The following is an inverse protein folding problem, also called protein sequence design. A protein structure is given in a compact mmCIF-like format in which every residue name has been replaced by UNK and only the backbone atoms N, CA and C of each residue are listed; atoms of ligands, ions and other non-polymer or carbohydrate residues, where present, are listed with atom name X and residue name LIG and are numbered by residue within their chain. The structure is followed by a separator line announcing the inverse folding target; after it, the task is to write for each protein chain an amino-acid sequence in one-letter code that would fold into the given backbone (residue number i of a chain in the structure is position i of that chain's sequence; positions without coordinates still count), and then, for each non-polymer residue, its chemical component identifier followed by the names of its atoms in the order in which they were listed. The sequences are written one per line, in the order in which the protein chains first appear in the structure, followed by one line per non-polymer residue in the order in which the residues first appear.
data_IF_971952902133
#
_entry.id   IF_971952902133
#
_cell.length_a   1.000
_cell.length_b   1.000
_cell.length_c   1.000
_cell.angle_alpha   90.00
_cell.angle_beta   90.00
_cell.angle_gamma   90.00
#
_symmetry.space_group_name_H-M   'P 1'
#
loop_
_entity.id
_entity.type
_entity.pdbx_description
1 polymer ?
#
# COMPACT_ATOMS: atom_id res chain seq x y z
N UNK A 1 -12.16 -28.13 3.30
CA UNK A 1 -12.73 -26.70 3.82
C UNK A 1 -11.66 -26.04 4.72
N UNK A 2 -11.67 -26.31 6.25
CA UNK A 2 -11.23 -26.03 7.38
C UNK A 2 -9.42 -26.00 6.96
N UNK A 3 -9.19 -27.30 6.73
CA UNK A 3 -7.64 -27.63 6.27
C UNK A 3 -7.13 -27.05 4.92
N UNK A 4 -7.65 -26.69 4.13
CA UNK A 4 -6.94 -25.88 2.83
C UNK A 4 -6.76 -24.24 3.48
N UNK A 5 -7.70 -23.60 4.18
CA UNK A 5 -7.87 -22.33 4.63
C UNK A 5 -6.44 -22.25 5.75
N UNK A 6 -6.01 -23.43 6.82
CA UNK A 6 -5.14 -23.51 7.58
C UNK A 6 -3.74 -23.77 6.63
N UNK A 7 -3.69 -24.47 5.59
CA UNK A 7 -2.33 -24.81 4.51
C UNK A 7 -1.84 -23.61 3.97
N UNK A 8 -3.08 -22.60 3.99
CA UNK A 8 -2.39 -21.15 2.41
C UNK A 8 -2.56 -20.38 3.60
N UNK A 9 -2.97 -20.20 4.71
CA UNK A 9 -2.76 -19.02 5.99
C UNK A 9 -1.36 -19.56 6.62
N UNK A 10 -0.78 -21.31 6.29
CA UNK A 10 0.37 -21.60 6.79
C UNK A 10 1.86 -21.29 5.74
N UNK A 11 1.20 -21.33 4.76
CA UNK A 11 2.12 -20.86 3.71
C UNK A 11 1.96 -19.82 3.13
N UNK A 12 1.45 -18.78 3.44
CA UNK A 12 1.49 -17.40 3.33
C UNK A 12 2.62 -16.67 4.23
N UNK A 13 1.51 -17.51 5.79
CA UNK A 13 3.22 -17.00 6.95
C UNK A 13 4.28 -18.07 6.79
N UNK A 14 4.79 -18.62 6.39
CA UNK A 14 6.08 -19.28 6.19
C UNK A 14 6.66 -18.55 4.86
N UNK A 15 6.37 -18.34 3.78
CA UNK A 15 7.21 -17.13 3.13
C UNK A 15 7.51 -15.25 3.64
N UNK A 16 6.50 -15.09 4.38
CA UNK A 16 6.76 -13.81 5.45
C UNK A 16 8.13 -14.30 6.27
N UNK A 17 7.71 -14.90 6.66
CA UNK A 17 8.75 -15.89 8.23
C UNK A 17 9.81 -15.77 7.25
N UNK A 18 10.24 -15.94 5.91
CA UNK A 18 10.96 -16.78 5.62
C UNK A 18 12.32 -15.65 5.35
N UNK A 19 11.31 -14.71 4.52
CA UNK A 19 11.92 -13.43 3.82
C UNK A 19 12.43 -12.70 5.35
N UNK A 20 11.29 -12.17 6.59
CA UNK A 20 11.70 -11.46 7.58
C UNK A 20 13.04 -12.21 8.13
N UNK A 21 13.33 -13.43 8.10
CA UNK A 21 14.24 -13.93 8.62
C UNK A 21 15.89 -13.69 7.54
N UNK A 22 15.49 -14.07 6.19
CA UNK A 22 16.75 -13.22 5.30
C UNK A 22 16.72 -12.23 5.52
N UNK A 23 16.22 -11.26 6.05
CA UNK A 23 16.57 -9.74 5.99
C UNK A 23 17.03 -9.64 7.11
N UNK A 24 16.50 -9.87 8.13
CA UNK A 24 16.98 -9.99 9.66
C UNK A 24 18.33 -10.01 9.51
N UNK A 25 19.04 -11.87 9.08
CA UNK A 25 20.16 -12.22 9.19
C UNK A 25 21.18 -11.15 8.39
N UNK A 26 20.65 -10.81 6.92
CA UNK A 26 21.82 -9.95 6.52
C UNK A 26 22.13 -8.34 7.53
N UNK A 27 20.96 -7.73 8.01
CA UNK A 27 21.30 -6.90 9.21
C UNK A 27 22.03 -6.99 10.34
N UNK A 28 21.94 -8.07 10.69
CA UNK A 28 23.11 -8.89 11.66
C UNK A 28 24.40 -8.87 11.50
N UNK A 29 24.41 -9.24 10.15
CA UNK A 29 25.86 -9.10 9.57
C UNK A 29 26.37 -7.91 9.31
N UNK A 30 25.78 -7.17 9.48
CA UNK A 30 26.38 -5.39 8.97
C UNK A 30 26.69 -5.04 10.14
N UNK A 31 26.27 -5.21 11.05
CA UNK A 31 26.92 -4.75 12.54
C UNK A 31 26.35 -3.72 12.72
N UNK A 32 24.70 -3.28 12.45
CA UNK A 32 23.93 -1.97 12.89
C UNK A 32 23.74 -1.85 14.63
N UNK A 33 24.07 -0.98 15.16
CA UNK A 33 23.40 -0.62 16.35
C UNK A 33 22.20 0.21 16.72
N UNK A 34 21.97 0.23 15.62
CA UNK A 34 20.37 1.33 15.59
C UNK A 34 19.41 -0.06 16.82
N UNK A 35 18.54 1.15 17.06
CA UNK A 35 17.54 0.80 18.04
C UNK A 35 16.17 0.48 16.99
N UNK A 36 15.15 -0.47 16.67
CA UNK A 36 14.07 -0.83 16.03
C UNK A 36 13.05 0.57 16.70
N UNK A 37 12.56 1.39 15.78
CA UNK A 37 11.29 2.43 16.01
C UNK A 37 9.87 1.65 15.80
N UNK A 38 8.94 1.81 16.32
CA UNK A 38 7.42 1.51 16.53
C UNK A 38 6.74 2.56 16.28
N UNK A 39 5.61 2.69 15.49
CA UNK A 39 4.68 3.29 15.43
C UNK A 39 3.35 3.09 14.96
N UNK A 40 2.12 3.65 15.05
CA UNK A 40 0.73 3.23 14.91
C UNK A 40 0.28 4.62 14.20
N UNK A 41 -0.84 4.27 13.25
CA UNK A 41 -1.82 5.14 12.90
C UNK A 41 -2.94 4.73 13.23
N UNK A 42 -4.00 5.28 13.22
CA UNK A 42 -5.70 5.63 13.30
C UNK A 42 -6.23 6.45 11.95
N UNK A 43 -6.99 6.27 11.57
CA UNK A 43 -7.47 7.11 10.07
C UNK A 43 -8.73 6.88 9.72
N UNK A 44 -9.09 8.31 9.40
CA UNK A 44 -10.84 8.27 9.09
C UNK A 44 -10.68 8.82 7.54
N UNK A 45 -11.22 8.28 6.89
CA UNK A 45 -11.50 9.35 5.37
C UNK A 45 -12.93 9.04 4.53
N UNK A 46 -13.05 9.85 4.07
CA UNK A 46 -14.64 9.84 3.20
C UNK A 46 -14.72 9.04 2.22
N UNK A 47 -13.64 8.45 1.74
CA UNK A 47 -13.86 7.55 0.89
C UNK A 47 -12.48 6.36 0.86
N UNK A 48 -12.05 5.67 0.73
CA UNK A 48 -10.69 4.66 0.68
C UNK A 48 -10.69 4.62 -0.81
N UNK A 49 -9.49 5.20 -1.33
CA UNK A 49 -8.98 5.51 -2.80
C UNK A 49 -7.63 4.22 -2.82
N UNK A 50 -7.92 3.62 -3.77
CA UNK A 50 -6.49 2.19 -3.93
C UNK A 50 -6.31 2.68 -5.61
N UNK A 51 -5.10 3.38 -5.93
CA UNK A 51 -5.44 3.16 -7.49
C UNK A 51 -6.12 3.85 -8.09
N UNK A 52 -6.61 5.09 -7.72
CA UNK A 52 -7.47 5.44 -8.54
C UNK A 52 -8.82 5.22 -8.22
N UNK A 53 -8.93 4.16 -7.67
CA UNK A 53 -10.74 3.42 -7.62
C UNK A 53 -11.26 3.56 -6.13
N UNK A 54 -12.31 3.84 -6.05
CA UNK A 54 -13.19 3.25 -4.47
C UNK A 54 -12.85 2.22 -3.99
N UNK A 55 -12.54 1.87 -3.31
CA UNK A 55 -12.64 0.72 -2.39
C UNK A 55 -13.52 0.63 -1.40
N UNK A 56 -14.90 1.70 -1.23
CA UNK A 56 -15.84 1.40 0.04
C UNK A 56 -17.29 2.25 -0.62
N UNK A 57 -17.28 2.01 -2.17
CA UNK A 57 -18.26 2.38 -2.69
C UNK A 57 -18.47 4.06 -2.34
N UNK A 58 -17.82 5.10 -2.16
CA UNK A 58 -17.71 6.37 -1.77
C UNK A 58 -18.37 6.42 -0.44
N UNK A 59 -17.71 5.44 0.36
CA UNK A 59 -18.29 5.61 2.24
C UNK A 59 -16.90 6.24 2.54
N UNK A 60 -17.50 6.41 3.89
CA UNK A 60 -16.31 6.98 4.65
C UNK A 60 -15.69 5.88 5.52
N UNK A 61 -14.36 5.16 5.83
CA UNK A 61 -13.81 4.30 5.47
C UNK A 61 -13.00 4.41 7.06
N UNK A 62 -12.85 3.47 8.11
CA UNK A 62 -11.94 3.33 9.33
C UNK A 62 -10.79 2.36 9.14
N UNK A 63 -9.22 2.76 9.43
CA UNK A 63 -8.43 1.81 9.21
C UNK A 63 -7.38 2.51 10.37
N UNK A 64 -6.62 1.17 10.27
CA UNK A 64 -5.42 1.84 11.75
C UNK A 64 -4.11 0.99 10.85
N UNK A 65 -3.27 1.28 11.62
CA UNK A 65 -2.50 0.33 11.04
C UNK A 65 -0.80 0.07 12.39
N UNK A 66 0.16 -0.47 12.47
CA UNK A 66 1.09 -0.96 13.67
C UNK A 66 2.31 -1.06 12.47
N UNK A 67 3.60 -0.37 12.68
CA UNK A 67 4.72 -0.10 11.81
C UNK A 67 6.35 -0.71 12.76
N UNK A 68 6.68 -0.93 12.08
CA UNK A 68 8.39 -1.26 12.89
C UNK A 68 8.96 -1.26 11.80
N UNK A 69 10.42 -0.32 12.47
CA UNK A 69 11.17 -0.40 11.31
C UNK A 69 12.93 -0.49 12.56
N UNK A 70 13.52 -1.35 11.65
CA UNK A 70 15.13 -1.31 12.02
C UNK A 70 16.12 -1.42 10.57
N UNK A 71 17.37 -0.48 10.90
CA UNK A 71 18.03 -0.84 9.63
C UNK A 71 17.84 -0.97 8.10
N UNK A 72 16.99 0.11 8.28
CA UNK A 72 16.37 -0.02 6.42
C UNK A 72 15.68 -1.04 6.61
N UNK A 73 15.20 -1.61 6.91
CA UNK A 73 14.21 -2.87 7.26
C UNK A 73 12.97 -2.30 7.53
N UNK A 74 12.20 -2.77 7.16
CA UNK A 74 10.78 -2.18 7.75
C UNK A 74 9.57 -3.53 7.55
N UNK A 75 8.43 -3.28 8.48
CA UNK A 75 7.22 -4.09 8.14
C UNK A 75 6.17 -3.26 8.91
N UNK A 76 4.92 -3.88 8.19
CA UNK A 76 3.37 -2.96 8.58
C UNK A 76 2.54 -4.06 8.58
N UNK A 77 1.68 -3.91 9.10
CA UNK A 77 0.22 -4.51 9.05
C UNK A 77 -0.76 -3.04 9.31
N UNK A 78 -1.40 -3.45 8.13
CA UNK A 78 -2.89 -1.84 8.11
C UNK A 78 -3.88 -3.11 7.78
N UNK A 79 -4.97 -2.85 8.34
CA UNK A 79 -6.32 -2.74 8.30
C UNK A 79 -7.10 -1.45 7.88
N UNK A 80 -8.43 -1.45 7.30
CA UNK A 80 -9.65 -0.86 6.70
C UNK A 80 -10.80 -1.91 6.55
N UNK A 81 -11.91 -1.26 6.22
CA UNK A 81 -13.00 -1.31 5.86
C UNK A 81 -12.96 -1.56 4.03
N UNK A 82 -13.84 -2.18 3.59
CA UNK A 82 -14.06 -2.27 2.22
C UNK A 82 -15.13 -2.43 1.84
N UNK A 83 -16.09 -1.92 0.93
CA UNK A 83 -17.25 -2.86 0.29
C UNK A 83 -17.12 -2.07 -0.90
N UNK A 84 -17.52 -3.60 -2.11
CA UNK A 84 -17.60 -3.38 -3.26
C UNK A 84 -18.36 -3.38 -3.81
N UNK A 85 -20.20 -3.26 -2.60
CA UNK A 85 -21.47 -3.24 -3.58
C UNK A 85 -21.69 -4.84 -3.51
N UNK A 86 -21.31 -5.86 -3.11
CA UNK A 86 -21.73 -7.43 -3.17
C UNK A 86 -21.89 -7.93 -1.99
N UNK A 87 -21.51 -7.08 -0.48
CA UNK A 87 -21.44 -7.75 0.78
C UNK A 87 -21.07 -8.72 1.33
N UNK A 88 -19.63 -9.32 0.21
CA UNK A 88 -18.84 -10.27 0.63
C UNK A 88 -17.40 -9.69 1.21
N UNK A 89 -16.73 -9.22 0.82
CA UNK A 89 -15.58 -8.29 1.75
C UNK A 89 -16.23 -7.46 2.35
N UNK A 90 -15.34 -7.07 3.75
CA UNK A 90 -15.81 -6.65 4.35
C UNK A 90 -14.61 -5.22 5.36
N UNK A 91 -13.63 -6.25 5.01
CA UNK A 91 -12.33 -5.60 5.49
C UNK A 91 -10.86 -5.98 4.85
N UNK A 92 -9.96 -5.17 4.63
CA UNK A 92 -8.67 -5.58 3.89
C UNK A 92 -7.56 -5.49 4.80
N UNK A 93 -7.05 -6.50 5.17
CA UNK A 93 -5.27 -6.49 5.67
C UNK A 93 -4.35 -6.52 4.52
N UNK A 94 -3.70 -5.68 5.03
CA UNK A 94 -2.39 -5.64 4.28
C UNK A 94 -0.93 -6.24 5.44
N UNK A 95 -0.39 -6.69 4.73
CA UNK A 95 0.94 -7.71 5.41
C UNK A 95 2.00 -7.24 4.60
N UNK A 96 3.02 -5.92 4.81
CA UNK A 96 4.26 -5.37 4.10
C UNK A 96 5.29 -5.99 4.94
N UNK A 97 6.34 -6.36 4.07
CA UNK A 97 7.58 -6.38 4.40
C UNK A 97 8.96 -6.20 3.54
N UNK A 98 9.73 -5.39 3.91
CA UNK A 98 10.78 -4.23 2.55
C UNK A 98 12.18 -3.86 3.42
N UNK A 99 12.63 -3.46 2.63
CA UNK A 99 13.63 -2.91 2.43
C UNK A 99 13.94 -2.04 2.11
N UNK A 100 14.38 -0.38 2.58
CA UNK A 100 14.69 0.64 2.10
C UNK A 100 16.11 1.34 1.96
N UNK A 101 16.51 1.87 1.28
CA UNK A 101 18.14 2.20 1.04
C UNK A 101 18.38 3.28 0.49
N UNK A 102 18.67 4.97 1.06
CA UNK A 102 19.05 5.70 0.03
C UNK A 102 20.75 5.73 -0.20
N UNK A 103 21.08 6.20 -0.65
CA UNK A 103 22.58 6.20 -1.69
C UNK A 103 22.16 7.58 -2.12
N UNK A 104 23.55 8.47 -1.52
CA UNK A 104 23.42 9.92 -2.26
C UNK A 104 22.31 10.05 -2.68
N UNK A 105 21.87 10.53 -3.53
CA UNK A 105 20.11 11.16 -4.26
C UNK A 105 19.37 10.44 -4.56
N UNK A 106 19.78 9.06 -4.29
CA UNK A 106 18.92 8.39 -4.86
C UNK A 106 18.17 7.45 -3.89
N UNK A 107 17.03 6.83 -3.79
CA UNK A 107 16.90 6.55 -2.94
C UNK A 107 15.90 4.96 -3.35
N UNK A 108 16.15 3.67 -2.76
CA UNK A 108 15.61 2.20 -3.30
C UNK A 108 14.83 1.54 -2.35
N UNK A 109 13.64 1.12 -2.74
CA UNK A 109 12.93 0.26 -2.29
C UNK A 109 12.61 -0.64 -2.57
N UNK A 110 12.44 -1.68 -1.90
CA UNK A 110 12.03 -3.18 -1.66
C UNK A 110 11.20 -3.76 -1.29
N UNK A 111 9.76 -4.27 -1.88
CA UNK A 111 9.05 -4.85 -0.58
C UNK A 111 8.00 -6.13 -1.26
N UNK A 112 8.02 -7.10 -0.31
CA UNK A 112 7.04 -8.08 -0.65
C UNK A 112 5.60 -7.39 0.20
N UNK A 113 4.33 -6.96 -0.46
CA UNK A 113 3.08 -7.00 -0.26
C UNK A 113 1.76 -8.41 -0.08
N UNK A 114 1.30 -8.81 0.62
CA UNK A 114 0.46 -9.33 0.91
C UNK A 114 -1.14 -8.45 1.31
N UNK A 115 -1.85 -8.64 0.40
CA UNK A 115 -3.89 -8.18 0.43
C UNK A 115 -4.51 -9.52 0.82
N UNK A 116 -5.07 -9.44 2.02
CA UNK A 116 -5.99 -10.12 2.69
C UNK A 116 -7.40 -9.57 2.44
N UNK A 117 -8.09 -9.95 1.90
CA UNK A 117 -9.79 -9.85 2.25
C UNK A 117 -10.62 -10.55 2.93
N UNK A 118 -11.15 -9.98 4.17
CA UNK A 118 -12.24 -10.68 4.55
C UNK A 118 -13.38 -11.11 3.99
N UNK A 119 -13.89 -11.90 3.58
CA UNK A 119 -15.01 -12.36 3.09
C UNK A 119 -15.26 -12.81 2.07
N UNK A 120 -14.25 -12.49 1.12
CA UNK A 120 -14.24 -12.58 -0.61
C UNK A 120 -12.63 -13.52 -0.13
N UNK A 121 -12.27 -14.64 0.36
CA UNK A 121 -10.37 -14.89 -0.67
C UNK A 121 -10.03 -14.73 -2.08
N UNK A 122 -11.27 -14.52 -2.62
CA UNK A 122 -10.82 -14.78 -4.13
C UNK A 122 -10.14 -13.42 -4.79
N UNK A 123 -10.52 -12.24 -3.84
CA UNK A 123 -9.70 -11.00 -4.31
C UNK A 123 -8.23 -10.86 -3.58
N UNK A 124 -7.59 -11.71 -2.19
CA UNK A 124 -6.35 -12.07 -2.12
C UNK A 124 -5.61 -11.97 -3.05
N UNK A 125 -4.29 -11.31 -3.14
CA UNK A 125 -3.33 -10.72 -3.55
C UNK A 125 -1.73 -10.37 -3.24
N UNK A 126 -0.98 -10.93 -4.31
CA UNK A 126 0.65 -11.10 -3.37
C UNK A 126 0.72 -9.87 -4.53
N UNK A 127 1.96 -9.12 -4.09
CA UNK A 127 2.84 -8.22 -5.05
C UNK A 127 4.38 -8.21 -4.46
N UNK A 128 5.19 -7.96 -5.45
CA UNK A 128 6.72 -7.26 -5.35
C UNK A 128 7.04 -5.52 -6.06
N UNK A 129 7.06 -5.12 -4.51
CA UNK A 129 7.37 -3.62 -4.90
C UNK A 129 9.03 -3.42 -5.27
N UNK A 130 9.08 -2.72 -6.16
CA UNK A 130 10.49 -2.35 -6.78
C UNK A 130 9.99 -0.35 -6.88
N UNK A 131 11.06 0.01 -5.98
CA UNK A 131 10.70 1.59 -6.06
C UNK A 131 12.34 2.47 -6.26
N UNK A 132 12.59 3.24 -7.34
CA UNK A 132 13.35 4.15 -7.45
C UNK A 132 13.11 5.40 -6.87
N UNK A 133 13.84 6.70 -5.93
CA UNK A 133 13.08 7.97 -6.21
C UNK A 133 14.79 8.37 -6.14
N UNK A 134 14.33 9.95 -7.39
CA UNK A 134 15.85 11.02 -7.58
C UNK A 134 15.00 12.47 -7.73
N UNK A 135 15.53 13.10 -6.91
CA UNK A 135 14.85 14.75 -6.79
C UNK A 135 13.20 14.72 -6.53
N UNK A 136 13.07 14.10 -5.62
CA UNK A 136 11.77 14.37 -5.73
C UNK A 136 10.98 13.52 -6.74
N UNK A 137 11.12 12.57 -7.66
CA UNK A 137 10.28 11.75 -8.61
C UNK A 137 10.40 10.41 -7.67
N UNK A 138 9.46 9.67 -7.51
CA UNK A 138 9.72 8.17 -7.55
C UNK A 138 9.05 8.03 -8.42
N UNK A 139 9.72 6.48 -9.25
CA UNK A 139 9.08 5.32 -9.48
C UNK A 139 8.98 3.94 -9.29
N UNK A 140 7.52 3.30 -9.16
CA UNK A 140 7.50 2.29 -8.29
C UNK A 140 6.86 1.35 -9.06
N UNK A 141 7.06 0.10 -9.45
CA UNK A 141 6.78 -0.55 -10.28
C UNK A 141 6.33 -2.03 -9.29
N UNK A 142 5.15 -2.33 -9.62
CA UNK A 142 4.45 -3.39 -8.31
C UNK A 142 4.04 -5.01 -9.27
N UNK A 143 5.02 -5.87 -9.28
CA UNK A 143 4.74 -7.26 -9.96
C UNK A 143 3.95 -7.86 -9.34
N UNK A 144 3.04 -7.80 -9.56
CA UNK A 144 1.92 -9.09 -9.39
C UNK A 144 1.97 -10.24 -9.46
N UNK A 145 1.76 -11.18 -8.27
CA UNK A 145 2.12 -12.33 -8.47
C UNK A 145 0.81 -13.20 -8.20
N UNK A 146 0.69 -14.72 -9.14
CA UNK A 146 -0.37 -15.28 -9.31
C UNK A 146 -1.46 -14.81 -10.29
N UNK A 147 -1.45 -14.10 -11.24
CA UNK A 147 -2.14 -14.08 -12.21
C UNK A 147 -2.46 -12.40 -11.59
N UNK A 148 -2.19 -11.68 -10.81
CA UNK A 148 -2.55 -10.15 -10.72
C UNK A 148 -1.58 -9.02 -11.72
N UNK A 149 -2.59 -8.32 -12.24
CA UNK A 149 -2.14 -7.05 -12.93
C UNK A 149 -0.71 -6.85 -11.84
N UNK A 150 0.32 -6.69 -13.16
CA UNK A 150 1.32 -5.41 -12.62
C UNK A 150 0.64 -4.55 -12.86
N UNK A 151 1.82 -2.77 -12.10
CA UNK A 151 1.12 -1.84 -11.65
C UNK A 151 2.16 -1.17 -11.89
N UNK A 152 2.37 -0.05 -12.32
CA UNK A 152 3.15 1.29 -12.38
C UNK A 152 2.86 2.21 -12.05
N UNK A 153 3.70 3.32 -10.69
CA UNK A 153 3.43 4.14 -10.32
C UNK A 153 4.56 5.72 -10.77
N UNK A 154 4.30 6.49 -11.30
CA UNK A 154 5.31 7.86 -10.79
C UNK A 154 4.69 9.01 -9.95
N UNK A 155 5.49 9.29 -9.00
CA UNK A 155 5.19 10.06 -8.03
C UNK A 155 5.83 11.32 -8.08
N UNK A 156 5.85 12.64 -7.81
CA UNK A 156 6.07 13.80 -7.38
C UNK A 156 5.59 14.78 -6.54
N UNK A 157 6.27 14.98 -5.17
CA UNK A 157 5.99 16.20 -4.31
C UNK A 157 6.11 17.72 -4.93
N UNK A 158 5.20 18.32 -6.14
CA UNK A 158 5.64 19.21 -7.13
C UNK A 158 5.52 20.97 -6.27
N UNK A 159 6.72 21.35 -6.39
CA UNK A 159 7.39 22.14 -5.42
C UNK A 159 7.17 22.21 -3.64
N UNK A 160 6.55 20.67 -3.45
CA UNK A 160 6.33 20.70 -1.65
C UNK A 160 4.51 21.35 -1.95
N UNK A 161 3.79 21.47 -3.13
CA UNK A 161 2.29 22.30 -2.99
C UNK A 161 1.95 21.65 -2.98
N UNK A 162 1.90 20.48 -3.83
CA UNK A 162 0.80 19.38 -3.86
C UNK A 162 2.08 18.19 -4.30
N UNK A 163 1.04 17.12 -3.74
CA UNK A 163 1.68 15.62 -4.31
C UNK A 163 0.73 15.23 -5.67
N UNK A 164 1.26 15.23 -6.82
CA UNK A 164 0.62 14.22 -8.00
C UNK A 164 1.74 12.81 -8.39
N UNK A 165 0.47 12.03 -8.71
CA UNK A 165 1.40 10.25 -9.52
C UNK A 165 -0.01 10.60 -10.51
N UNK A 166 0.64 9.47 -11.37
CA UNK A 166 0.25 9.12 -12.67
C UNK A 166 0.35 7.27 -12.33
N UNK A 167 -0.63 6.46 -12.45
CA UNK A 167 -0.44 5.07 -12.17
C UNK A 167 -0.80 4.48 -13.27
N UNK A 168 -0.71 3.09 -13.84
CA UNK A 168 -0.74 2.09 -14.98
C UNK A 168 -1.10 0.68 -14.27
N UNK A 169 -1.98 0.06 -14.62
CA UNK A 169 -2.26 -1.37 -14.33
C UNK A 169 -2.81 -1.85 -15.15
N UNK A 170 -1.75 -2.91 -15.48
CA UNK A 170 -1.87 -3.59 -16.56
C UNK A 170 -3.52 -4.30 -16.94
N UNK A 171 -3.50 -3.76 -18.24
CA UNK A 171 -5.04 -4.55 -18.32
C UNK A 171 -6.16 -4.26 -17.53
N UNK A 172 -6.31 -3.33 -16.87
CA UNK A 172 -7.09 -2.97 -15.89
C UNK A 172 -7.35 -0.88 -16.16
N UNK A 173 -6.32 -0.55 -16.40
CA UNK A 173 -6.30 1.26 -16.39
C UNK A 173 -5.69 2.37 -16.09
N UNK A 174 -5.83 3.13 -16.24
CA UNK A 174 -4.45 4.25 -16.11
C UNK A 174 -5.32 5.81 -14.80
N UNK A 175 -4.73 6.00 -14.32
CA UNK A 175 -4.68 6.94 -12.94
C UNK A 175 -4.20 7.87 -12.86
N UNK A 176 -4.83 9.32 -12.21
CA UNK A 176 -4.06 10.46 -12.19
C UNK A 176 -4.36 10.63 -10.31
N UNK A 177 -3.76 11.26 -10.09
CA UNK A 177 -4.15 11.78 -8.46
C UNK A 177 -3.47 13.40 -8.35
N UNK A 178 -3.84 14.24 -7.41
CA UNK A 178 -3.62 15.57 -7.00
C UNK A 178 -3.82 15.17 -5.37
N UNK A 179 -2.78 15.67 -4.64
CA UNK A 179 -3.67 16.05 -3.48
C UNK A 179 -2.63 16.92 -2.16
N UNK A 180 -3.31 17.08 -1.51
CA UNK A 180 -2.41 18.07 -0.42
C UNK A 180 -2.73 17.71 1.17
N UNK A 181 -1.94 17.48 1.48
CA UNK A 181 -1.80 17.27 3.36
C UNK A 181 -1.13 18.46 3.92
N UNK A 182 -2.10 18.59 5.09
CA UNK A 182 -1.93 19.82 6.17
C UNK A 182 -1.54 18.91 7.94
N UNK A 183 -0.71 19.45 7.96
CA UNK A 183 -0.10 18.73 9.62
C UNK A 183 -1.00 19.29 10.73
N UNK A 184 -1.53 18.55 11.60
CA UNK A 184 -2.49 19.63 12.44
C UNK A 184 -2.34 18.40 13.91
N UNK A 185 -1.36 19.03 15.15
CA UNK A 185 -1.24 18.49 15.59
C UNK A 185 -0.40 17.30 15.78
N UNK A 186 -0.95 15.90 16.61
CA UNK A 186 -0.45 14.56 16.53
C UNK A 186 -1.24 14.04 14.88
N UNK A 187 -1.68 14.50 13.99
CA UNK A 187 -2.22 13.84 13.06
C UNK A 187 -2.13 14.80 11.83
N UNK A 188 -2.52 14.69 10.56
CA UNK A 188 -2.65 14.75 9.31
C UNK A 188 -3.71 15.00 8.51
N UNK A 189 -4.29 16.12 8.20
CA UNK A 189 -5.77 16.35 7.09
C UNK A 189 -4.96 16.32 5.93
N UNK A 190 -5.55 15.60 4.72
CA UNK A 190 -5.47 15.49 3.21
C UNK A 190 -6.73 15.53 2.93
N UNK A 191 -6.37 16.21 1.61
CA UNK A 191 -7.22 16.78 0.68
C UNK A 191 -7.15 15.85 -0.36
N UNK A 192 -7.43 14.92 -1.58
CA UNK A 192 -7.08 14.73 -2.73
C UNK A 192 -8.51 14.27 -3.77
N UNK A 193 -7.77 14.51 -4.74
CA UNK A 193 -8.63 14.00 -5.90
C UNK A 193 -8.03 13.07 -6.84
N UNK A 194 -9.05 11.79 -7.52
CA UNK A 194 -8.13 10.75 -8.56
C UNK A 194 -9.10 11.19 -9.50
N UNK A 195 -8.67 10.57 -10.71
CA UNK A 195 -8.83 10.17 -12.00
C UNK A 195 -8.68 8.89 -12.41
N UNK A 196 -9.88 7.75 -12.42
CA UNK A 196 -9.55 6.43 -12.81
C UNK A 196 -10.34 6.63 -14.45
N UNK A 197 -9.35 6.12 -15.34
CA UNK A 197 -9.94 5.70 -16.94
C UNK A 197 -9.27 4.09 -17.28
N UNK A 198 -10.93 3.39 -17.03
CA UNK A 198 -10.28 2.10 -17.37
C UNK A 198 -10.35 1.59 -18.88
N UNK A 199 -9.38 0.72 -19.02
CA UNK A 199 -8.75 0.06 -20.09
C UNK A 199 -10.85 -0.87 -20.63
N UNK A 200 -10.48 -0.50 -22.48
CA UNK A 200 -11.53 -1.02 -23.30
C UNK A 200 -11.45 -2.66 -22.49
N UNK A 201 -12.60 -3.33 -22.46
CA UNK A 201 -12.43 -4.19 -21.86
C UNK A 201 -12.06 -5.67 -20.58
N UNK A 202 -11.81 -4.03 -19.73
CA UNK A 202 -11.18 -4.49 -18.22
C UNK A 202 -12.78 -5.14 -17.65
N UNK A 203 -13.50 -4.59 -17.38
CA UNK A 203 -14.63 -5.05 -17.03
C UNK A 203 -14.83 -3.96 -15.76
N UNK A 204 -13.38 -2.95 -15.77
CA UNK A 204 -14.25 -1.66 -14.87
C UNK A 204 -14.68 -0.50 -15.27
N UNK A 205 -15.14 0.31 -15.07
CA UNK A 205 -15.34 1.99 -14.97
C UNK A 205 -14.75 2.66 -14.63
N UNK A 206 -14.83 3.68 -15.43
CA UNK A 206 -14.17 5.63 -14.87
C UNK A 206 -14.64 6.13 -14.37
N UNK A 207 -14.01 6.36 -13.46
CA UNK A 207 -14.24 7.07 -11.90
C UNK A 207 -13.35 8.54 -11.35
N UNK A 208 -13.98 9.22 -11.13
CA UNK A 208 -13.69 10.60 -10.68
C UNK A 208 -14.25 10.82 -9.16
N UNK A 209 -13.07 10.39 -8.11
CA UNK A 209 -13.23 10.63 -6.32
C UNK A 209 -12.34 11.78 -6.10
N UNK A 210 -13.75 12.52 -5.56
CA UNK A 210 -12.93 13.33 -4.03
C UNK A 210 -12.86 12.89 -2.86
N UNK A 211 -11.87 12.64 -1.79
CA UNK A 211 -11.85 12.58 -0.68
C UNK A 211 -11.25 13.67 0.42
N UNK A 212 -11.61 12.82 1.93
CA UNK A 212 -10.49 13.99 2.74
C UNK A 212 -10.46 12.93 4.11
N UNK A 213 -9.07 13.18 4.15
CA UNK A 213 -9.03 12.03 5.08
C UNK A 213 -7.67 12.27 6.50
N UNK A 214 -8.00 11.90 7.36
CA UNK A 214 -7.12 12.79 8.55
C UNK A 214 -6.94 11.18 9.16
N UNK A 215 -4.89 11.27 9.84
CA UNK A 215 -4.69 9.97 10.22
C UNK A 215 -3.94 10.87 11.13
N UNK A 216 -4.33 10.23 12.48
CA UNK A 216 -3.47 10.27 13.96
C UNK A 216 -2.32 9.23 14.07
N UNK A 217 -1.14 9.89 14.30
CA UNK A 217 0.12 8.77 14.53
C UNK A 217 0.19 9.05 16.17
N UNK A 218 1.00 7.90 16.73
CA UNK A 218 1.07 7.66 17.76
C UNK A 218 2.34 6.59 18.10
#
# INVERSE_FOLDING_TARGET
MLESIKSLITAHFDNVIKLVIALSLVCIASGVNAAPTMSGTVGVSSDYIFRGQSQHIGNHQLSASLDAEWAGMYGSVWVSEVDFGDGKASHEIDTVVGLKKDWEHIGFNVAYIDYAYRGDESLDREEILLSASIAGVTMSHFMGQDEAPDYTEFSTGLLKIVDVAYGDRDGVGTHWSISKGFDMAKGRVSVGWTEFTADDFSGHLDEDNLYVSYLYTF
#
